data_IF_347005296925
#
_entry.id   IF_347005296925
#
_cell.length_a   1.000
_cell.length_b   1.000
_cell.length_c   1.000
_cell.angle_alpha   90.00
_cell.angle_beta   90.00
_cell.angle_gamma   90.00
#
_symmetry.space_group_name_H-M   'P 1'
#
loop_
_entity.id
_entity.type
_entity.pdbx_description
1 polymer ?
#
# COMPACT_ATOMS: atom_id res chain seq x y z
N UNK A 1 -14.70 -2.19 -33.04
CA UNK A 1 -14.38 -3.04 -31.46
C UNK A 1 -13.14 -2.20 -31.00
N UNK A 2 -12.79 -1.30 -30.23
CA UNK A 2 -11.68 -0.64 -29.94
C UNK A 2 -11.33 -1.11 -28.60
N UNK A 3 -10.53 -1.40 -28.04
CA UNK A 3 -9.82 -1.43 -26.69
C UNK A 3 -9.70 -0.42 -26.37
N UNK A 4 -10.61 -0.50 -25.37
CA UNK A 4 -10.28 0.97 -24.67
C UNK A 4 -8.89 0.80 -23.56
N UNK A 5 -7.89 1.61 -23.79
CA UNK A 5 -6.65 2.01 -23.12
C UNK A 5 -6.39 2.23 -21.94
N UNK A 6 -6.24 1.07 -20.96
CA UNK A 6 -6.06 0.44 -20.01
C UNK A 6 -5.24 1.34 -18.63
N UNK A 7 -6.17 2.78 -18.71
CA UNK A 7 -5.22 3.55 -18.07
C UNK A 7 -6.75 4.16 -16.81
N UNK A 8 -6.26 3.97 -15.62
CA UNK A 8 -7.16 4.00 -14.50
C UNK A 8 -8.15 5.43 -14.63
N UNK A 9 -7.07 6.56 -15.40
CA UNK A 9 -7.52 7.75 -15.19
C UNK A 9 -9.04 7.49 -15.94
N UNK A 10 -8.85 6.97 -17.39
CA UNK A 10 -10.62 6.79 -17.98
C UNK A 10 -11.62 5.86 -17.01
N UNK A 11 -11.00 5.07 -16.51
CA UNK A 11 -12.29 4.22 -15.85
C UNK A 11 -12.85 5.18 -14.37
N UNK A 12 -11.63 6.14 -13.72
CA UNK A 12 -12.12 7.03 -12.82
C UNK A 12 -12.74 8.37 -13.88
N UNK A 13 -12.17 8.69 -14.68
CA UNK A 13 -13.18 9.70 -15.46
C UNK A 13 -14.82 9.58 -15.65
N UNK A 14 -14.91 7.86 -16.15
CA UNK A 14 -16.37 7.15 -16.98
C UNK A 14 -16.87 6.91 -15.01
N UNK A 15 -16.00 6.78 -14.14
CA UNK A 15 -16.91 6.67 -12.56
C UNK A 15 -16.99 8.33 -12.07
N UNK A 16 -16.60 9.07 -12.25
CA UNK A 16 -16.66 10.75 -12.16
C UNK A 16 -17.79 10.99 -12.70
N UNK A 17 -18.06 11.22 -14.03
CA UNK A 17 -18.88 11.39 -15.06
C UNK A 17 -20.42 10.61 -14.94
N UNK A 18 -20.18 9.31 -14.74
CA UNK A 18 -21.46 8.53 -14.46
C UNK A 18 -22.31 8.32 -13.24
N UNK A 19 -21.32 8.81 -12.10
CA UNK A 19 -21.55 9.11 -10.76
C UNK A 19 -23.18 10.08 -10.19
N UNK A 20 -23.69 8.89 -9.34
CA UNK A 20 -25.25 9.64 -9.62
C UNK A 20 -24.66 10.71 -8.36
N UNK A 21 -25.59 12.11 -8.50
CA UNK A 21 -25.40 12.92 -7.04
C UNK A 21 -26.04 12.78 -5.58
N UNK A 22 -25.63 11.67 -5.23
CA UNK A 22 -25.81 10.63 -4.49
C UNK A 22 -24.38 9.96 -4.03
N UNK A 23 -23.37 9.80 -4.63
CA UNK A 23 -21.88 9.33 -4.97
C UNK A 23 -21.96 7.90 -4.83
N UNK A 24 -21.31 7.57 -4.97
CA UNK A 24 -20.51 6.02 -4.99
C UNK A 24 -20.23 5.02 -3.75
N UNK A 25 -20.57 3.90 -3.24
CA UNK A 25 -20.15 3.23 -2.01
C UNK A 25 -18.67 2.85 -2.35
N UNK A 26 -17.87 2.55 -1.78
CA UNK A 26 -17.12 2.08 -1.37
C UNK A 26 -16.61 1.01 -2.33
N UNK A 27 -17.77 -0.18 -2.27
CA UNK A 27 -17.74 -1.37 -2.69
C UNK A 27 -18.03 -1.13 -4.27
N UNK A 28 -18.62 0.12 -5.02
CA UNK A 28 -18.88 0.05 -6.02
C UNK A 28 -17.65 0.81 -6.75
N UNK A 29 -16.95 1.55 -5.98
CA UNK A 29 -15.40 2.28 -6.56
C UNK A 29 -14.78 0.58 -6.45
N UNK A 30 -14.29 -0.19 -5.68
CA UNK A 30 -13.48 -1.26 -5.73
C UNK A 30 -14.30 -1.94 -6.92
N UNK A 31 -15.19 -2.16 -6.70
CA UNK A 31 -15.28 -3.12 -8.30
C UNK A 31 -15.37 -2.91 -9.07
N UNK A 32 -15.47 -1.62 -9.28
CA UNK A 32 -14.63 -0.68 -10.67
C UNK A 32 -13.27 -0.76 -11.52
N UNK A 33 -12.77 -1.17 -10.16
CA UNK A 33 -11.30 -1.03 -10.50
C UNK A 33 -10.57 -2.28 -10.30
N UNK A 34 -11.51 -3.35 -9.77
CA UNK A 34 -10.89 -5.20 -10.45
C UNK A 34 -9.95 -4.96 -9.65
N UNK A 35 -8.57 -5.92 -10.17
CA UNK A 35 -7.56 -6.32 -10.11
C UNK A 35 -6.43 -4.85 -9.32
N UNK A 36 -6.64 -3.79 -9.81
CA UNK A 36 -6.28 -2.49 -9.41
C UNK A 36 -6.38 -2.18 -8.08
N UNK A 37 -7.83 -2.49 -7.74
CA UNK A 37 -8.27 -2.29 -5.82
C UNK A 37 -7.39 -2.35 -5.35
N UNK A 38 -6.40 -3.64 -4.94
CA UNK A 38 -5.46 -4.17 -4.07
C UNK A 38 -4.43 -2.78 -3.83
N UNK A 39 -4.06 -2.37 -5.16
CA UNK A 39 -2.68 -1.23 -5.32
C UNK A 39 -3.64 0.08 -4.72
N UNK A 40 -4.85 0.50 -5.36
CA UNK A 40 -5.86 1.61 -4.11
C UNK A 40 -6.02 1.19 -3.22
N UNK A 41 -6.07 0.68 -2.42
CA UNK A 41 -6.39 0.25 -0.76
C UNK A 41 -5.16 0.41 -0.21
N UNK A 42 -4.02 -0.74 -0.53
CA UNK A 42 -2.65 -0.55 0.01
C UNK A 42 -2.12 0.60 -0.15
N UNK A 43 -2.13 1.32 -1.06
CA UNK A 43 -1.87 2.73 -1.67
C UNK A 43 -2.60 3.92 -0.06
N UNK A 44 -3.65 3.74 -0.16
CA UNK A 44 -4.60 4.36 0.54
C UNK A 44 -4.14 4.52 1.80
N UNK A 45 -4.07 2.88 2.11
CA UNK A 45 -3.60 2.94 3.82
C UNK A 45 -1.97 3.10 3.97
N UNK A 46 -0.62 3.18 2.81
CA UNK A 46 -0.18 3.65 3.51
C UNK A 46 1.14 5.01 3.80
N UNK A 47 -0.35 5.64 2.86
CA UNK A 47 -0.13 7.20 2.71
C UNK A 47 0.46 7.61 4.45
N UNK A 48 -0.66 7.64 5.19
CA UNK A 48 -0.27 7.50 6.45
C UNK A 48 1.20 7.68 7.19
N UNK A 49 1.24 6.05 6.72
CA UNK A 49 2.61 5.64 7.29
C UNK A 49 4.06 6.15 7.20
N UNK A 50 3.52 6.96 5.42
CA UNK A 50 4.78 7.85 5.06
C UNK A 50 5.45 9.10 5.66
N UNK A 51 4.11 9.40 7.02
CA UNK A 51 4.33 10.36 7.59
C UNK A 51 5.94 10.50 8.51
N UNK A 52 6.59 10.96 8.95
CA UNK A 52 7.63 11.25 9.26
C UNK A 52 6.96 11.44 11.04
N UNK A 53 7.76 10.81 12.26
CA UNK A 53 7.29 11.09 13.25
C UNK A 53 5.32 10.89 13.49
N UNK A 54 5.08 10.15 13.09
CA UNK A 54 3.86 9.49 13.25
C UNK A 54 3.62 8.67 14.43
N UNK A 55 3.47 8.44 15.62
CA UNK A 55 3.31 7.10 16.23
C UNK A 55 2.04 6.79 16.26
N UNK A 56 1.82 5.36 16.91
CA UNK A 56 0.54 4.72 17.03
C UNK A 56 -0.43 4.31 15.59
N UNK A 57 -1.04 5.34 14.84
CA UNK A 57 -1.28 5.38 13.31
C UNK A 57 -0.85 4.45 12.46
N UNK A 58 0.48 4.39 12.36
CA UNK A 58 1.20 3.23 10.91
C UNK A 58 1.09 2.17 11.86
N UNK A 59 0.77 1.46 13.19
CA UNK A 59 0.81 0.46 13.62
C UNK A 59 -0.26 -0.06 13.77
N UNK A 60 -1.33 0.65 13.88
CA UNK A 60 -2.94 -0.11 13.68
C UNK A 60 -3.28 0.10 12.12
N UNK A 61 -2.73 1.10 10.90
CA UNK A 61 -3.01 0.83 9.85
C UNK A 61 -2.43 -0.47 9.11
N UNK A 62 -1.34 -0.74 10.04
CA UNK A 62 -0.81 -1.76 9.06
C UNK A 62 -1.40 -2.89 9.36
N UNK A 63 -1.86 -3.16 10.57
CA UNK A 63 -3.05 -4.14 10.62
C UNK A 63 -4.22 -4.58 9.24
N UNK A 64 -4.80 -3.62 8.78
CA UNK A 64 -5.82 -4.16 7.80
C UNK A 64 -4.61 -3.78 6.29
N UNK A 65 -3.62 -3.51 6.23
CA UNK A 65 -2.92 -2.89 5.09
C UNK A 65 -2.21 -4.67 4.80
N UNK A 66 -1.82 -5.08 6.26
CA UNK A 66 -1.26 -6.86 6.26
C UNK A 66 -2.53 -7.94 6.04
N UNK A 67 -3.25 -7.68 6.60
CA UNK A 67 -5.08 -8.05 5.93
C UNK A 67 -4.72 -7.75 4.79
N UNK A 68 -5.03 -7.32 3.88
CA UNK A 68 -5.24 -6.74 2.40
C UNK A 68 -3.91 -8.09 1.89
N UNK A 69 -2.90 -7.30 2.01
CA UNK A 69 -1.26 -7.70 1.26
C UNK A 69 -1.63 -9.42 1.39
N UNK A 70 -2.28 -10.03 2.75
CA UNK A 70 -2.71 -11.65 2.93
C UNK A 70 -3.49 -11.89 1.93
N UNK A 71 -4.23 -11.16 1.84
CA UNK A 71 -5.70 -11.62 0.49
C UNK A 71 -4.64 -12.07 -0.78
N UNK A 72 -3.43 -11.00 -1.05
CA UNK A 72 -3.15 -11.37 -2.63
C UNK A 72 -2.08 -12.76 -2.65
N UNK A 73 -1.53 -12.97 -1.39
CA UNK A 73 -1.03 -14.45 -1.08
C UNK A 73 -1.96 -15.56 -1.43
N UNK A 74 -3.16 -14.96 -0.68
CA UNK A 74 -4.32 -16.39 -0.78
C UNK A 74 -4.66 -16.38 -2.64
N UNK A 75 -4.43 -15.41 -3.23
CA UNK A 75 -4.55 -15.47 -4.69
C UNK A 75 -6.06 -14.74 -5.11
N UNK A 76 -6.30 -13.97 -4.39
CA UNK A 76 -7.74 -13.75 -5.05
C UNK A 76 -7.57 -12.55 -5.62
N UNK A 77 -8.58 -12.25 -6.28
CA UNK A 77 -8.37 -11.35 -7.75
C UNK A 77 -9.22 -9.86 -7.26
N UNK A 78 -10.22 -9.50 -5.95
CA UNK A 78 -10.56 -8.99 -5.20
C UNK A 78 -10.18 -8.77 -3.76
N UNK A 79 -9.98 -6.86 -3.18
CA UNK A 79 -9.64 -7.11 -2.15
C UNK A 79 -11.36 -7.80 -1.07
N UNK A 80 -10.89 -7.78 -0.42
CA UNK A 80 -12.45 -8.20 0.48
C UNK A 80 -12.56 -7.62 1.63
N UNK A 81 -13.82 -6.97 1.84
CA UNK A 81 -13.70 -5.32 2.39
C UNK A 81 -14.76 -5.78 3.65
N UNK A 82 -14.91 -5.77 4.62
CA UNK A 82 -15.81 -5.80 5.97
C UNK A 82 -16.69 -5.05 5.44
N UNK A 83 -18.26 -5.50 5.74
CA UNK A 83 -19.63 -4.77 5.11
C UNK A 83 -19.88 -3.26 5.43
N UNK A 84 -18.79 -3.25 7.04
CA UNK A 84 -19.31 -1.67 7.63
C UNK A 84 -18.85 -0.53 6.69
N UNK A 85 -17.19 -1.14 5.94
CA UNK A 85 -16.49 -0.32 4.94
C UNK A 85 -17.06 0.23 3.69
N UNK A 86 -17.36 -1.26 2.92
CA UNK A 86 -18.34 -1.51 1.76
C UNK A 86 -19.35 -0.68 1.65
N UNK A 87 -20.12 -0.25 2.35
CA UNK A 87 -21.29 0.69 2.56
C UNK A 87 -21.24 1.91 2.79
N UNK A 88 -19.60 2.70 3.06
CA UNK A 88 -19.71 4.12 3.04
C UNK A 88 -19.31 4.56 1.75
N UNK A 89 -20.52 5.43 1.79
CA UNK A 89 -20.84 6.49 0.27
C UNK A 89 -19.40 7.66 0.77
N UNK A 90 -18.84 7.65 -0.50
CA UNK A 90 -18.24 8.69 -0.45
C UNK A 90 -18.93 10.05 -2.06
N UNK A 91 -18.94 11.05 -1.31
CA UNK A 91 -19.88 12.04 -2.15
C UNK A 91 -19.19 12.43 -3.04
N UNK A 92 -19.81 13.21 -4.38
CA UNK A 92 -19.76 13.95 -5.50
C UNK A 92 -18.07 14.31 -5.73
N UNK A 93 -18.19 15.11 -4.57
CA UNK A 93 -16.63 16.61 -3.83
C UNK A 93 -15.38 15.56 -3.59
N UNK A 94 -16.08 14.24 -2.86
CA UNK A 94 -14.91 13.54 -2.21
C UNK A 94 -14.55 12.93 -3.18
N UNK A 95 -15.37 12.41 -4.50
CA UNK A 95 -14.60 11.41 -5.48
C UNK A 95 -14.03 12.23 -6.58
N UNK A 96 -14.58 13.59 -6.88
CA UNK A 96 -13.80 14.58 -7.41
C UNK A 96 -12.12 15.11 -6.67
N UNK A 97 -11.58 15.10 -5.32
CA UNK A 97 -10.91 15.35 -4.89
C UNK A 97 -9.91 14.12 -5.12
N UNK A 98 -9.99 12.48 -4.42
CA UNK A 98 -9.82 11.88 -5.11
C UNK A 98 -9.48 11.77 -6.68
N UNK A 99 -10.13 11.77 -7.83
CA UNK A 99 -9.79 12.03 -9.23
C UNK A 99 -8.77 13.14 -9.38
N UNK A 100 -9.10 14.10 -8.73
CA UNK A 100 -7.90 15.45 -8.86
C UNK A 100 -6.62 15.28 -8.32
N UNK A 101 -6.51 14.61 -7.11
CA UNK A 101 -5.52 14.23 -6.36
C UNK A 101 -4.63 12.97 -7.28
N UNK A 102 -5.59 11.84 -7.86
CA UNK A 102 -5.19 10.82 -8.54
C UNK A 102 -4.50 11.42 -10.01
N UNK A 103 -5.25 12.23 -10.94
CA UNK A 103 -4.86 12.96 -12.09
C UNK A 103 -3.39 13.58 -11.64
N UNK A 104 -3.13 14.51 -10.08
CA UNK A 104 -1.70 14.70 -10.00
C UNK A 104 -0.64 13.97 -10.05
N UNK A 105 -0.68 12.78 -9.14
CA UNK A 105 0.04 12.00 -9.20
C UNK A 105 0.46 10.97 -10.64
N UNK A 106 -1.22 10.74 -11.10
CA UNK A 106 -0.96 9.73 -12.52
C UNK A 106 -0.87 10.54 -13.73
N UNK A 107 -0.75 11.85 -13.80
CA UNK A 107 -0.59 12.75 -14.58
C UNK A 107 0.77 12.50 -14.95
N UNK A 108 1.68 12.57 -14.22
CA UNK A 108 2.88 12.43 -14.43
C UNK A 108 3.19 11.03 -14.97
N UNK A 109 2.34 10.39 -14.15
CA UNK A 109 2.52 8.47 -14.43
C UNK A 109 2.21 8.35 -16.30
N UNK A 110 0.78 8.64 -16.30
CA UNK A 110 0.22 8.65 -17.78
C UNK A 110 2.07 8.80 -18.82
N UNK A 111 2.85 9.72 -18.54
CA UNK A 111 4.31 10.23 -19.34
C UNK A 111 5.64 9.28 -18.92
N UNK A 112 5.38 8.18 -17.65
CA UNK A 112 6.27 7.15 -17.47
C UNK A 112 5.70 6.31 -17.49
N UNK A 113 4.98 5.77 -16.99
CA UNK A 113 3.91 4.10 -17.10
C UNK A 113 3.66 3.97 -18.30
N UNK A 114 4.88 3.43 -19.20
CA UNK A 114 3.97 2.65 -19.97
C UNK A 114 4.17 0.77 -19.52
N UNK A 115 3.50 0.34 -19.65
CA UNK A 115 3.03 -1.15 -18.97
C UNK A 115 4.20 -1.91 -19.89
N UNK A 116 5.22 -1.86 -18.47
CA UNK A 116 6.80 -2.40 -18.38
C UNK A 116 6.38 -3.38 -17.36
N UNK A 117 7.24 -4.77 -18.29
CA UNK A 117 7.16 -5.65 -16.89
C UNK A 117 5.69 -6.28 -16.39
N UNK A 118 5.10 -6.35 -17.46
CA UNK A 118 3.54 -7.40 -17.11
C UNK A 118 3.45 -8.22 -16.69
N UNK A 119 4.61 -8.82 -16.30
CA UNK A 119 4.87 -10.47 -15.86
C UNK A 119 4.16 -10.33 -14.29
N UNK A 120 4.98 -8.85 -13.60
CA UNK A 120 5.04 -8.80 -12.53
C UNK A 120 3.61 -8.79 -11.94
N UNK A 121 3.06 -8.34 -12.78
CA UNK A 121 1.20 -8.09 -12.14
C UNK A 121 0.39 -9.60 -12.80
N UNK A 122 1.31 -10.70 -12.95
CA UNK A 122 1.09 -12.18 -13.09
C UNK A 122 0.54 -12.57 -11.89
N UNK A 123 -0.63 -13.51 -11.57
CA UNK A 123 -1.16 -14.12 -10.21
C UNK A 123 -0.33 -14.29 -9.55
N UNK A 124 0.85 -15.49 -9.96
CA UNK A 124 2.28 -15.69 -9.54
C UNK A 124 3.02 -14.70 -8.64
N UNK A 125 3.11 -13.67 -9.38
CA UNK A 125 4.39 -12.79 -9.30
C UNK A 125 3.06 -11.52 -8.09
N UNK A 126 2.30 -11.42 -8.19
CA UNK A 126 1.26 -10.84 -7.09
C UNK A 126 1.01 -11.69 -5.80
N UNK A 127 1.16 -12.87 -5.84
CA UNK A 127 1.35 -13.77 -4.26
C UNK A 127 2.85 -13.41 -4.32
N UNK A 128 3.70 -13.57 -4.28
CA UNK A 128 5.02 -13.09 -3.95
C UNK A 128 4.80 -11.61 -3.45
N UNK A 129 4.87 -10.96 -4.13
CA UNK A 129 4.43 -9.17 -4.11
C UNK A 129 3.55 -9.19 -2.96
N UNK A 130 2.55 -10.05 -2.35
CA UNK A 130 1.35 -9.89 -1.50
C UNK A 130 2.51 -10.60 -0.17
N UNK A 131 3.03 -11.92 -0.01
CA UNK A 131 4.02 -11.60 0.35
C UNK A 131 5.36 -11.18 1.12
N UNK A 132 5.94 -10.30 0.38
CA UNK A 132 6.54 -9.17 0.60
C UNK A 132 6.32 -7.83 1.70
N UNK A 133 4.89 -7.75 1.11
CA UNK A 133 4.14 -6.91 1.50
C UNK A 133 3.53 -6.84 3.25
N UNK A 134 3.06 -8.25 3.11
CA UNK A 134 3.32 -8.74 4.39
C UNK A 134 4.44 -8.37 5.55
N UNK A 135 5.63 -8.80 5.23
CA UNK A 135 6.63 -8.52 5.70
C UNK A 135 6.98 -6.86 5.89
N UNK A 136 6.69 -6.31 5.10
CA UNK A 136 6.78 -4.60 5.18
C UNK A 136 6.04 -4.55 6.46
N UNK A 137 4.57 -5.05 6.12
CA UNK A 137 3.39 -4.38 7.27
C UNK A 137 4.10 -5.06 8.51
N UNK A 138 4.48 -6.27 8.34
CA UNK A 138 5.36 -6.77 10.07
C UNK A 138 5.86 -5.79 10.34
N UNK A 139 6.74 -5.35 9.64
CA UNK A 139 8.16 -4.52 10.14
C UNK A 139 7.24 -3.32 10.86
N UNK A 140 6.30 -2.73 10.16
CA UNK A 140 5.81 -1.35 10.24
C UNK A 140 4.86 -1.41 11.67
N UNK A 141 4.78 -2.57 12.31
CA UNK A 141 3.72 -3.16 13.51
C UNK A 141 4.94 -3.26 14.99
N UNK A 142 6.31 -3.04 14.40
CA UNK A 142 7.58 -3.03 15.37
C UNK A 142 7.38 -1.31 15.86
N UNK A 143 7.10 -1.35 17.32
CA UNK A 143 7.29 0.18 17.93
C UNK A 143 8.64 0.70 17.92
N UNK A 144 9.21 0.70 16.67
CA UNK A 144 10.73 1.23 16.65
C UNK A 144 10.57 2.92 16.29
N UNK A 145 11.18 3.97 16.98
CA UNK A 145 11.15 5.22 16.44
C UNK A 145 11.92 5.64 15.07
N UNK A 146 11.41 6.64 14.25
CA UNK A 146 12.12 6.85 12.82
C UNK A 146 12.06 5.53 11.73
N UNK A 147 11.88 4.12 12.39
CA UNK A 147 11.71 2.75 11.36
C UNK A 147 10.32 2.59 10.63
N UNK A 148 9.36 3.27 11.15
CA UNK A 148 8.01 3.25 9.83
C UNK A 148 7.74 3.45 8.77
N UNK A 149 8.51 4.90 8.94
CA UNK A 149 8.28 5.49 7.56
C UNK A 149 8.75 4.81 6.16
N UNK A 150 9.95 4.21 6.54
CA UNK A 150 10.73 3.58 5.45
C UNK A 150 9.99 2.37 4.26
N UNK A 151 9.28 1.52 5.22
CA UNK A 151 8.41 0.28 5.00
C UNK A 151 7.20 0.72 4.28
N UNK A 152 6.71 1.95 5.26
CA UNK A 152 5.81 2.55 4.91
C UNK A 152 5.85 2.91 3.39
N UNK A 153 6.38 3.84 3.09
CA UNK A 153 7.18 4.35 1.37
C UNK A 153 7.35 2.89 0.67
N UNK A 154 8.27 2.03 0.91
CA UNK A 154 8.01 0.62 0.31
C UNK A 154 6.71 0.04 -0.43
N UNK A 155 5.81 0.24 1.03
CA UNK A 155 4.69 -0.16 0.55
C UNK A 155 4.02 0.41 -0.15
N UNK A 156 3.71 1.98 0.10
CA UNK A 156 3.34 2.86 -0.95
C UNK A 156 3.86 2.94 -2.65
N UNK A 157 4.98 2.48 -2.41
CA UNK A 157 5.49 2.49 -4.41
C UNK A 157 4.68 1.39 -4.86
N UNK A 158 5.31 -0.13 -3.72
CA UNK A 158 4.75 -1.29 -4.55
C UNK A 158 3.21 -1.43 -4.66
N UNK A 159 2.18 -0.76 -4.10
CA UNK A 159 0.82 -0.33 -4.27
C UNK A 159 0.15 0.41 -5.50
N UNK A 160 1.25 1.66 -5.37
CA UNK A 160 1.36 2.53 -6.73
C UNK A 160 1.55 1.71 -8.12
N UNK A 161 2.84 1.02 -8.03
CA UNK A 161 2.91 -0.32 -9.00
C UNK A 161 1.93 -0.90 -9.51
N UNK A 162 1.07 -1.45 -8.31
CA UNK A 162 0.08 -2.50 -8.65
C UNK A 162 -0.80 -1.57 -9.12
N UNK A 163 -1.38 -0.71 -8.90
CA UNK A 163 -2.53 -0.18 -9.06
C UNK A 163 -1.94 0.35 -10.70
N UNK A 164 -0.96 1.25 -11.03
CA UNK A 164 -1.13 1.71 -12.28
C UNK A 164 -0.58 0.48 -13.33
N UNK A 165 -0.21 -0.84 -13.05
CA UNK A 165 0.78 -1.99 -13.44
C UNK A 165 2.07 -1.47 -14.38
N UNK A 166 2.52 -0.91 -13.11
CA UNK A 166 4.27 -0.37 -13.35
C UNK A 166 5.15 -1.19 -12.74
N UNK A 167 5.33 -2.86 -13.52
CA UNK A 167 6.32 -3.15 -12.80
C UNK A 167 7.74 -2.76 -11.96
N UNK A 168 8.15 -1.45 -13.09
CA UNK A 168 9.29 -1.23 -12.52
C UNK A 168 9.32 -0.07 -10.96
N UNK A 169 7.88 0.62 -11.17
CA UNK A 169 7.63 1.06 -9.43
C UNK A 169 7.80 0.12 -8.40
N UNK A 170 7.25 -0.88 -8.56
CA UNK A 170 6.80 -2.28 -7.70
C UNK A 170 8.40 -2.88 -7.43
N UNK A 171 9.29 -3.20 -8.77
CA UNK A 171 10.78 -3.76 -8.13
C UNK A 171 11.24 -2.18 -7.22
N UNK A 172 11.50 -0.95 -7.58
CA UNK A 172 12.08 -0.03 -6.39
C UNK A 172 11.58 -0.04 -5.14
N UNK A 173 10.11 0.13 -5.19
CA UNK A 173 9.56 -0.34 -3.43
C UNK A 173 9.98 -1.78 -2.70
N UNK A 174 10.04 -2.76 -3.51
CA UNK A 174 10.45 -4.22 -3.34
C UNK A 174 12.22 -4.25 -3.18
N UNK A 175 12.71 -3.09 -3.48
CA UNK A 175 14.43 -3.13 -3.69
C UNK A 175 14.31 -2.54 -1.99
N UNK A 176 13.67 -1.21 -2.06
CA UNK A 176 13.90 -0.04 -0.51
C UNK A 176 13.03 -1.15 0.90
N UNK A 177 12.01 -2.11 0.28
CA UNK A 177 11.49 -2.56 1.45
C UNK A 177 12.17 -3.76 2.15
N UNK A 178 12.63 -4.66 0.94
CA UNK A 178 13.60 -5.61 1.18
C UNK A 178 15.48 -4.89 1.81
N UNK A 179 15.56 -4.23 1.27
CA UNK A 179 16.98 -3.38 2.05
C UNK A 179 17.06 -2.76 3.26
N UNK A 180 15.72 -2.37 3.63
CA UNK A 180 15.08 -2.35 5.02
C UNK A 180 14.99 -3.54 6.03
N UNK A 181 14.26 -4.30 5.31
CA UNK A 181 14.11 -5.71 6.14
C UNK A 181 15.61 -6.33 6.50
N UNK A 182 16.47 -6.27 5.48
CA UNK A 182 17.89 -6.75 6.09
C UNK A 182 18.90 -6.60 6.36
N UNK A 183 18.29 -4.60 7.07
CA UNK A 183 19.12 -3.77 7.74
C UNK A 183 18.55 -3.86 9.11
N UNK A 184 16.80 -4.95 9.33
CA UNK A 184 16.90 -4.64 10.64
C UNK A 184 16.97 -6.31 10.89
N UNK A 185 16.95 -7.22 10.13
CA UNK A 185 17.34 -8.39 10.46
C UNK A 185 18.82 -8.41 11.03
N UNK A 186 19.87 -7.68 10.35
CA UNK A 186 21.17 -7.73 10.81
C UNK A 186 21.39 -7.19 12.08
N UNK A 187 20.80 -5.66 11.96
CA UNK A 187 21.05 -4.46 13.34
C UNK A 187 19.98 -4.81 14.31
N UNK A 188 18.90 -4.94 14.23
CA UNK A 188 17.92 -5.34 15.03
C UNK A 188 18.30 -6.29 16.51
N UNK A 189 19.10 -7.15 16.48
CA UNK A 189 19.39 -8.07 16.71
C UNK A 189 20.37 -7.20 17.92
N UNK A 190 21.38 -6.29 17.51
CA UNK A 190 22.49 -5.68 17.96
C UNK A 190 21.49 -4.61 18.64
N UNK A 191 20.86 -3.58 18.41
CA UNK A 191 20.42 -2.83 18.88
C UNK A 191 19.50 -2.91 19.92
N UNK A 192 19.13 -4.14 20.18
CA UNK A 192 18.15 -5.03 21.07
C UNK A 192 18.72 -5.23 22.14
N UNK A 193 19.84 -6.08 22.03
CA UNK A 193 20.98 -6.26 22.91
C UNK A 193 21.52 -4.80 23.95
N UNK A 194 21.86 -4.14 23.03
CA UNK A 194 22.40 -3.19 23.73
C UNK A 194 21.09 -2.37 24.60
N UNK A 195 19.90 -2.09 24.20
CA UNK A 195 19.06 -1.97 24.62
C UNK A 195 18.30 -2.44 26.01
N UNK A 196 18.14 -4.07 26.44
CA UNK A 196 18.01 -4.99 27.16
C UNK A 196 19.54 -4.82 28.22
N UNK A 197 20.85 -4.22 27.76
CA UNK A 197 21.97 -4.13 28.33
C UNK A 197 21.67 -2.69 29.51
N UNK A 198 21.22 -1.83 28.61
CA UNK A 198 21.43 -0.44 28.90
C UNK A 198 19.70 -0.23 30.50
N UNK A 199 18.65 -1.47 30.08
CA UNK A 199 17.80 -1.22 31.01
C UNK A 199 18.40 -2.37 32.32
N UNK A 200 18.81 -3.08 32.03
CA UNK A 200 19.50 -4.12 33.09
C UNK A 200 20.40 -3.22 34.13
N UNK A 201 21.89 -2.55 33.18
CA UNK A 201 22.04 -1.81 34.31
C UNK A 201 21.45 -0.09 35.07
N UNK A 202 20.27 -0.18 34.28
CA UNK A 202 19.61 1.42 35.08
C UNK A 202 18.70 -0.16 36.00
N UNK A 203 18.30 -0.86 35.98
CA UNK A 203 17.49 -1.41 37.23
C UNK A 203 18.19 -2.59 38.39
N UNK A 204 19.66 -1.78 37.66
CA UNK A 204 20.57 -2.19 38.63
C UNK A 204 20.89 -3.72 39.34
N UNK A 205 20.49 -4.48 38.19
CA UNK A 205 20.48 -6.28 38.05
C UNK A 205 22.04 -6.23 37.34
N UNK A 206 23.49 -6.04 38.08
CA UNK A 206 24.67 -5.73 37.25
C UNK A 206 25.53 -5.69 37.89
N UNK A 207 25.60 -6.38 39.10
CA UNK A 207 27.28 -5.89 39.84
C UNK A 207 27.62 -7.21 39.90
#
# INVERSE_FOLDING_TARGET
MEEPSGSILTALDELAETAPEKGLSLRQLFDALDERAFGAILFALALPCCIPFLYAVPQIVSLPMAAIAFQMVLGRSEPWLPEKFADRRIDKAGLERIARSGRRFFGWAEKIVRPRLTFLASSVAERIVGALLCLFCGSIMLPFPLTNTTPGFAVALVAFGLMARDGLMMIVGMIIGTSWIGMLVILGPVALKEAVKAILAMVGIGS
#
